data_IF_830593397935
#
_entry.id   IF_830593397935
#
_cell.length_a   1.000
_cell.length_b   1.000
_cell.length_c   1.000
_cell.angle_alpha   90.00
_cell.angle_beta   90.00
_cell.angle_gamma   90.00
#
_symmetry.space_group_name_H-M   'P 1'
#
loop_
_entity.id
_entity.type
_entity.pdbx_description
1 polymer ?
#
# COMPACT_ATOMS: atom_id res chain seq x y z
N UNK A 1 18.26 -20.89 3.16
CA UNK A 1 17.35 -22.01 2.43
C UNK A 1 16.65 -21.89 1.21
N UNK A 2 17.16 -21.27 -0.06
CA UNK A 2 16.34 -21.21 -1.60
C UNK A 2 16.51 -22.85 -2.47
N UNK A 3 15.53 -22.32 -2.61
CA UNK A 3 14.96 -23.71 -4.17
C UNK A 3 13.89 -24.82 -3.13
N UNK A 4 12.87 -24.87 -3.30
CA UNK A 4 12.16 -25.76 -4.10
C UNK A 4 10.59 -25.29 -4.40
N UNK A 5 10.23 -24.11 -3.68
CA UNK A 5 8.85 -23.80 -3.51
C UNK A 5 8.54 -22.59 -4.04
N UNK A 6 9.95 -21.88 -3.96
CA UNK A 6 9.66 -20.45 -5.45
C UNK A 6 8.97 -19.14 -3.89
N UNK A 7 9.00 -19.59 -2.64
CA UNK A 7 8.70 -18.25 -1.71
C UNK A 7 10.15 -18.21 -1.13
N UNK A 8 10.22 -16.82 -0.99
CA UNK A 8 10.79 -16.26 0.32
C UNK A 8 10.51 -15.66 1.17
N UNK A 9 11.15 -16.23 2.55
CA UNK A 9 10.70 -15.37 3.91
C UNK A 9 11.49 -14.36 4.24
N UNK A 10 10.72 -13.01 4.46
CA UNK A 10 11.22 -12.26 5.05
C UNK A 10 10.63 -11.71 6.31
N UNK A 11 12.02 -11.20 7.26
CA UNK A 11 11.63 -10.96 8.74
C UNK A 11 11.05 -9.23 8.37
N UNK A 12 10.23 -8.93 9.21
CA UNK A 12 9.93 -7.44 9.30
C UNK A 12 9.58 -7.22 11.13
N UNK A 13 9.75 -6.47 11.59
CA UNK A 13 9.51 -5.87 13.01
C UNK A 13 8.39 -4.92 12.92
N UNK A 14 7.43 -5.25 13.45
CA UNK A 14 6.31 -3.79 13.79
C UNK A 14 6.23 -3.67 15.33
N UNK A 15 6.21 -2.23 16.12
CA UNK A 15 6.41 -2.03 17.42
C UNK A 15 6.83 -3.41 18.21
N UNK A 16 8.49 -3.20 18.34
CA UNK A 16 9.01 -4.45 18.59
C UNK A 16 8.74 -5.95 18.60
N UNK A 17 7.93 -5.93 17.82
CA UNK A 17 7.07 -7.45 16.84
C UNK A 17 7.91 -8.02 15.82
N UNK A 18 8.32 -9.16 16.28
CA UNK A 18 9.32 -9.48 14.50
C UNK A 18 8.19 -10.25 14.20
N UNK A 19 7.32 -10.43 12.87
CA UNK A 19 6.69 -11.24 11.87
C UNK A 19 7.82 -11.58 10.74
N UNK A 20 7.02 -12.98 10.65
CA UNK A 20 7.80 -13.13 8.84
C UNK A 20 6.73 -13.32 7.95
N UNK A 21 6.79 -12.56 6.86
CA UNK A 21 6.15 -12.32 5.91
C UNK A 21 6.70 -13.53 4.51
N UNK A 22 5.48 -14.52 4.03
CA UNK A 22 6.21 -15.26 3.04
C UNK A 22 5.28 -14.88 1.75
N UNK A 23 6.95 -14.35 0.94
CA UNK A 23 6.43 -13.57 -0.27
C UNK A 23 6.76 -14.72 -1.76
N UNK A 24 5.77 -14.98 -2.66
CA UNK A 24 5.52 -15.43 -3.22
C UNK A 24 6.56 -14.63 -4.65
N UNK A 25 8.19 -15.77 -5.52
CA UNK A 25 8.26 -14.84 -5.77
C UNK A 25 8.79 -15.52 -7.42
N UNK A 26 7.85 -16.56 -6.87
CA UNK A 26 6.96 -17.27 -8.50
C UNK A 26 6.35 -16.07 -9.41
N UNK A 27 5.76 -15.70 -8.77
CA UNK A 27 4.87 -14.36 -9.67
C UNK A 27 6.17 -13.34 -10.23
N UNK A 28 6.84 -12.71 -9.94
CA UNK A 28 7.85 -12.03 -10.08
C UNK A 28 7.66 -11.95 -11.93
N UNK A 29 7.60 -12.97 -12.80
CA UNK A 29 7.51 -13.05 -14.19
C UNK A 29 5.57 -12.80 -14.13
N UNK A 30 4.57 -12.85 -13.04
CA UNK A 30 3.53 -12.85 -13.27
C UNK A 30 2.72 -10.95 -12.63
N UNK A 31 3.45 -9.93 -13.65
CA UNK A 31 3.24 -8.31 -12.79
C UNK A 31 1.35 -8.10 -12.38
N UNK A 32 0.78 -9.51 -11.74
CA UNK A 32 -0.81 -9.44 -11.33
C UNK A 32 -0.34 -9.64 -10.22
N UNK A 33 -0.86 -8.66 -9.36
CA UNK A 33 -1.06 -8.90 -7.79
C UNK A 33 -2.86 -9.61 -7.89
N UNK A 34 -1.99 -11.20 -7.93
CA UNK A 34 -3.10 -12.58 -8.51
C UNK A 34 -4.22 -12.50 -7.12
N UNK A 35 -5.08 -11.74 -7.30
CA UNK A 35 -6.08 -12.58 -6.45
C UNK A 35 -6.51 -13.65 -6.89
N UNK A 36 -6.65 -14.61 -5.87
CA UNK A 36 -6.88 -16.10 -6.14
C UNK A 36 -8.86 -15.97 -6.24
N UNK A 37 -9.49 -15.12 -5.67
CA UNK A 37 -10.42 -14.58 -5.89
C UNK A 37 -11.37 -13.81 -6.52
N UNK A 38 -12.10 -13.43 -7.39
CA UNK A 38 -12.72 -12.26 -8.12
C UNK A 38 -13.38 -11.31 -6.90
N UNK A 39 -14.24 -11.93 -6.01
CA UNK A 39 -14.37 -10.89 -4.86
C UNK A 39 -13.35 -10.24 -4.17
N UNK A 40 -12.24 -10.64 -4.31
CA UNK A 40 -10.84 -9.70 -3.66
C UNK A 40 -10.31 -8.66 -4.56
N UNK A 41 -10.91 -8.66 -5.69
CA UNK A 41 -10.18 -7.83 -6.97
C UNK A 41 -10.23 -6.59 -6.22
N UNK A 42 -12.04 -6.25 -6.30
CA UNK A 42 -12.24 -5.02 -5.72
C UNK A 42 -11.46 -4.04 -4.49
N UNK A 43 -11.45 -5.10 -3.68
CA UNK A 43 -10.52 -4.83 -2.31
C UNK A 43 -8.98 -4.10 -2.77
N UNK A 44 -8.43 -5.30 -3.38
CA UNK A 44 -7.30 -5.34 -4.05
C UNK A 44 -6.99 -3.63 -3.99
N UNK A 45 -8.16 -3.30 -5.58
CA UNK A 45 -7.70 -1.82 -5.84
C UNK A 45 -8.22 -1.08 -4.80
N UNK A 46 -9.27 -0.93 -4.21
CA UNK A 46 -9.16 -0.12 -2.87
C UNK A 46 -7.56 0.23 -2.14
N UNK A 47 -6.84 -1.03 -1.79
CA UNK A 47 -5.79 -0.96 -1.77
C UNK A 47 -4.91 -0.53 -2.36
N UNK A 48 -4.59 -0.24 -3.52
CA UNK A 48 -3.90 0.08 -4.20
C UNK A 48 -3.94 1.63 -4.38
N UNK A 49 -5.19 1.91 -4.66
CA UNK A 49 -5.52 3.65 -4.57
C UNK A 49 -5.29 4.05 -3.15
N UNK A 50 -5.50 3.79 -1.93
CA UNK A 50 -4.51 3.94 -0.41
C UNK A 50 -3.10 4.24 -0.24
N UNK A 51 -2.52 2.92 -1.18
CA UNK A 51 -1.02 3.35 -1.16
C UNK A 51 -0.56 4.16 -2.25
N UNK A 52 -1.21 4.26 -3.44
CA UNK A 52 -1.12 5.64 -4.05
C UNK A 52 -1.03 7.14 -3.11
N UNK A 53 -2.47 7.30 -2.76
CA UNK A 53 -2.63 8.69 -2.27
C UNK A 53 -1.26 8.56 -1.09
N UNK A 54 -0.98 7.64 -0.07
CA UNK A 54 0.28 7.17 0.82
C UNK A 54 1.30 8.06 -0.05
N UNK A 55 1.74 7.44 -0.79
CA UNK A 55 2.88 7.57 -1.81
C UNK A 55 2.89 9.24 -2.03
N UNK A 56 1.87 9.61 -2.76
CA UNK A 56 1.58 11.30 -3.25
C UNK A 56 1.98 12.10 -1.99
N UNK A 57 1.16 11.29 -0.86
CA UNK A 57 1.39 12.26 0.16
C UNK A 57 3.17 12.24 1.26
N UNK A 58 4.36 11.71 0.57
CA UNK A 58 5.34 12.03 0.98
C UNK A 58 5.27 10.72 2.00
N UNK A 59 4.83 9.40 1.79
CA UNK A 59 4.62 8.01 2.25
C UNK A 59 4.15 8.31 3.66
N UNK A 60 3.09 9.24 4.27
CA UNK A 60 2.52 9.53 5.52
C UNK A 60 1.20 10.04 5.64
N UNK A 61 0.40 9.72 5.35
CA UNK A 61 -1.18 10.26 5.72
C UNK A 61 -2.36 10.02 6.46
N UNK A 62 -2.26 11.05 7.41
CA UNK A 62 -3.16 11.11 8.31
C UNK A 62 -4.52 10.66 7.98
N UNK A 63 -5.02 10.48 9.24
CA UNK A 63 -6.48 9.35 8.64
C UNK A 63 -7.46 10.36 8.49
N UNK A 64 -7.36 11.37 9.06
CA UNK A 64 -8.90 12.83 8.38
C UNK A 64 -8.33 12.58 6.90
N UNK A 65 -7.27 12.99 6.32
CA UNK A 65 -6.55 13.34 5.21
C UNK A 65 -7.22 12.05 4.35
N UNK A 66 -6.93 10.89 4.96
CA UNK A 66 -7.46 9.52 4.32
C UNK A 66 -9.22 9.34 4.34
N UNK A 67 -9.69 9.69 4.94
CA UNK A 67 -11.08 9.56 4.94
C UNK A 67 -12.06 10.63 4.21
N UNK A 68 -11.38 11.99 3.86
CA UNK A 68 -12.06 12.99 3.09
C UNK A 68 -11.31 12.66 1.87
N UNK A 69 -10.65 12.01 1.62
CA UNK A 69 -10.42 12.05 0.21
C UNK A 69 -10.83 10.55 -0.32
N UNK A 70 -11.49 9.62 0.51
CA UNK A 70 -12.28 8.45 0.07
C UNK A 70 -13.52 8.74 0.17
N UNK A 71 -13.79 9.94 0.64
CA UNK A 71 -15.19 10.12 0.57
C UNK A 71 -15.39 11.31 -0.79
N UNK A 72 -14.69 11.81 -0.86
CA UNK A 72 -14.41 12.21 -2.75
C UNK A 72 -14.90 11.31 -3.31
N UNK A 73 -14.00 9.91 -3.45
CA UNK A 73 -14.61 9.06 -4.12
C UNK A 73 -15.92 8.09 -4.24
N UNK A 74 -16.29 8.86 -3.17
CA UNK A 74 -17.62 7.81 -2.85
C UNK A 74 -17.52 6.49 -1.77
N UNK A 75 -16.91 6.34 -1.08
CA UNK A 75 -16.44 5.54 0.04
C UNK A 75 -16.48 6.75 1.31
N UNK A 76 -17.75 5.91 2.18
CA UNK A 76 -17.99 6.60 3.24
C UNK A 76 -17.36 6.21 4.68
N UNK A 77 -16.58 6.43 5.63
CA UNK A 77 -16.52 5.72 6.81
C UNK A 77 -17.60 5.60 7.72
N UNK A 78 -18.02 4.13 8.21
CA UNK A 78 -18.73 3.59 9.02
C UNK A 78 -20.03 3.57 8.27
N UNK A 79 -20.14 3.40 6.92
CA UNK A 79 -21.03 2.96 6.15
C UNK A 79 -20.58 1.60 5.10
N UNK A 80 -21.85 0.59 4.99
CA UNK A 80 -21.75 -0.44 4.25
C UNK A 80 -21.48 -0.52 3.00
N UNK A 81 -20.48 -0.64 2.11
CA UNK A 81 -20.18 -0.20 1.02
C UNK A 81 -21.03 -1.39 0.06
N UNK A 82 -21.58 -1.55 -0.78
CA UNK A 82 -22.23 -2.67 -1.88
C UNK A 82 -20.61 -3.78 -1.91
N UNK A 83 -20.13 -2.82 -2.63
CA UNK A 83 -18.41 -3.63 -2.96
C UNK A 83 -17.58 -4.25 -2.54
N UNK A 84 -17.51 -3.10 -1.23
CA UNK A 84 -16.07 -3.42 -0.04
C UNK A 84 -16.14 -3.50 1.30
N UNK A 85 -18.13 -4.14 1.40
CA UNK A 85 -18.58 -4.13 2.97
C UNK A 85 -18.32 -2.93 3.80
N UNK A 86 -17.90 -3.04 4.98
CA UNK A 86 -17.36 -2.17 6.20
C UNK A 86 -16.08 -1.80 5.94
N UNK A 87 -16.07 -0.95 5.01
CA UNK A 87 -14.92 0.14 4.50
C UNK A 87 -13.88 0.65 5.68
N UNK A 88 -14.56 0.87 7.39
CA UNK A 88 -13.49 1.56 8.47
C UNK A 88 -12.77 0.05 8.84
N UNK A 89 -13.46 -0.96 8.97
CA UNK A 89 -12.90 -2.17 9.77
C UNK A 89 -11.99 -2.79 8.22
N UNK A 90 -12.44 -3.21 7.13
CA UNK A 90 -11.44 -2.91 5.93
C UNK A 90 -10.06 -2.29 6.03
N UNK A 91 -9.80 -1.07 5.99
CA UNK A 91 -8.71 -0.19 6.38
C UNK A 91 -8.20 -0.37 7.44
N UNK A 92 -8.76 -0.49 8.53
CA UNK A 92 -8.25 -0.15 10.33
C UNK A 92 -7.87 -1.78 10.63
N UNK A 93 -8.42 -2.67 10.22
CA UNK A 93 -8.29 -3.76 10.92
C UNK A 93 -7.69 -4.85 9.62
N UNK A 94 -8.27 -4.88 8.36
CA UNK A 94 -7.55 -6.23 7.75
C UNK A 94 -6.60 -5.99 6.76
N UNK A 95 -6.32 -4.77 6.01
CA UNK A 95 -5.23 -4.01 5.76
C UNK A 95 -4.00 -4.15 6.62
N UNK A 96 -4.14 -3.84 7.71
CA UNK A 96 -3.10 -3.75 9.09
C UNK A 96 -2.65 -4.75 9.06
N UNK A 97 -3.60 -5.42 9.47
CA UNK A 97 -3.17 -7.12 9.92
C UNK A 97 -2.52 -7.98 8.38
N UNK A 98 -3.24 -7.73 7.35
CA UNK A 98 -2.68 -8.17 6.25
C UNK A 98 -0.76 -7.45 6.13
N UNK A 99 -0.57 -6.70 6.96
CA UNK A 99 1.02 -5.87 7.00
C UNK A 99 0.88 -5.42 5.96
N UNK A 100 0.00 -4.83 5.01
CA UNK A 100 -0.39 -3.52 3.68
C UNK A 100 -0.23 -2.44 4.56
N UNK A 101 -0.56 -2.04 5.29
CA UNK A 101 -1.17 -0.63 6.19
C UNK A 101 -0.19 -0.82 7.44
N UNK A 102 0.77 0.20 7.85
CA UNK A 102 1.31 0.57 9.32
C UNK A 102 0.14 1.61 9.51
N UNK A 103 -0.42 1.38 10.72
CA UNK A 103 -1.36 2.23 11.17
C UNK A 103 -0.55 2.57 12.72
N UNK A 104 -0.22 3.39 12.81
CA UNK A 104 0.60 4.23 13.95
C UNK A 104 -0.76 5.39 14.76
N UNK A 105 -0.42 5.27 15.90
CA UNK A 105 -1.15 6.16 16.93
C UNK A 105 -0.37 7.63 17.15
N UNK A 106 -0.73 8.95 16.73
CA UNK A 106 0.19 9.70 16.87
C UNK A 106 -0.44 10.70 17.86
N UNK A 107 -0.05 10.74 19.30
CA UNK A 107 -0.51 12.13 19.94
C UNK A 107 0.29 13.95 19.58
N UNK A 108 -0.78 14.26 19.27
CA UNK A 108 -0.50 16.03 19.33
C UNK A 108 -1.54 16.74 20.57
N UNK A 109 -0.23 16.97 21.36
CA UNK A 109 -0.77 17.73 22.71
C UNK A 109 -1.92 16.66 23.38
N UNK A 110 -3.39 17.52 23.16
CA UNK A 110 -4.57 16.72 23.98
C UNK A 110 -5.07 15.57 23.44
N UNK A 111 -4.78 16.02 22.11
CA UNK A 111 -5.55 14.93 21.14
C UNK A 111 -4.84 13.71 20.06
N UNK A 112 -5.21 12.27 20.08
CA UNK A 112 -4.77 11.61 19.60
C UNK A 112 -5.45 11.09 18.38
N UNK A 113 -4.44 10.77 16.91
CA UNK A 113 -4.92 10.76 15.71
C UNK A 113 -4.08 9.68 15.05
N UNK A 114 -4.47 9.25 14.06
CA UNK A 114 -3.95 8.13 13.56
C UNK A 114 -2.89 8.66 12.03
N UNK A 115 -2.08 7.85 11.73
CA UNK A 115 -1.33 8.17 10.77
C UNK A 115 -1.23 6.62 10.14
N UNK A 116 -1.31 6.72 8.72
CA UNK A 116 -1.22 5.42 7.66
C UNK A 116 0.03 5.52 6.83
N UNK A 117 1.26 4.57 7.02
CA UNK A 117 2.16 4.13 5.88
C UNK A 117 2.34 2.83 5.24
N UNK A 118 2.82 2.64 4.12
CA UNK A 118 3.12 1.73 4.05
C UNK A 118 3.74 0.53 4.27
N UNK A 119 2.65 -0.83 4.77
CA UNK A 119 3.38 -1.26 5.76
C UNK A 119 4.18 -2.39 5.08
N UNK A 120 5.11 -3.29 5.47
CA UNK A 120 6.53 -4.10 5.09
C UNK A 120 6.04 -4.86 3.61
N UNK A 121 4.42 -5.49 3.83
CA UNK A 121 3.97 -6.72 2.75
C UNK A 121 3.56 -5.24 1.28
N UNK A 122 3.71 -3.94 1.80
CA UNK A 122 3.23 -3.70 0.54
C UNK A 122 4.39 -2.52 -0.01
N UNK A 123 5.47 -2.72 0.88
CA UNK A 123 6.89 -2.35 0.22
C UNK A 123 7.62 -3.23 -0.68
N UNK A 124 6.91 -4.87 -0.54
CA UNK A 124 7.51 -6.11 -1.32
C UNK A 124 7.72 -6.43 -2.37
N UNK A 125 5.79 -6.01 -2.22
CA UNK A 125 4.49 -6.93 -3.07
C UNK A 125 4.20 -5.86 -4.26
N UNK A 126 4.58 -4.11 -4.21
CA UNK A 126 3.98 -3.04 -4.91
C UNK A 126 5.09 -2.31 -5.01
N UNK A 127 5.99 -1.80 -6.14
CA UNK A 127 6.36 -0.74 -6.31
C UNK A 127 6.12 0.41 -6.43
N UNK A 128 6.80 1.77 -5.79
CA UNK A 128 6.49 2.93 -5.79
C UNK A 128 6.29 3.15 -7.58
N UNK A 129 6.70 3.03 -8.40
CA UNK A 129 6.61 2.98 -9.81
C UNK A 129 5.44 2.65 -9.81
N UNK A 130 5.06 1.22 -9.82
CA UNK A 130 3.79 0.80 -10.05
C UNK A 130 2.54 1.81 -9.28
N UNK A 131 2.82 1.95 -8.15
CA UNK A 131 2.02 3.33 -7.64
C UNK A 131 1.74 4.58 -8.28
N UNK A 132 2.82 5.01 -8.94
CA UNK A 132 2.65 6.34 -9.54
C UNK A 132 2.05 5.53 -10.76
N UNK A 133 2.54 4.45 -11.71
CA UNK A 133 1.99 4.32 -13.27
C UNK A 133 0.35 4.55 -13.24
N UNK A 134 -0.18 3.30 -11.98
CA UNK A 134 -1.49 3.81 -11.39
C UNK A 134 -1.99 5.02 -11.28
N UNK A 135 -1.74 5.95 -10.48
CA UNK A 135 -1.99 7.06 -10.16
C UNK A 135 -1.76 8.06 -12.15
N UNK A 136 -1.10 7.70 -12.64
CA UNK A 136 -0.81 8.74 -14.07
C UNK A 136 -2.53 7.69 -15.08
N UNK A 137 -2.53 6.16 -14.84
CA UNK A 137 -3.72 6.06 -15.39
C UNK A 137 -4.89 6.56 -15.21
N UNK A 138 -5.26 6.54 -13.93
CA UNK A 138 -6.31 7.44 -13.09
C UNK A 138 -6.45 8.22 -13.45
N UNK A 139 -5.49 9.32 -13.95
CA UNK A 139 -5.27 10.95 -14.33
C UNK A 139 -5.65 10.68 -15.93
N UNK A 140 -5.26 10.03 -16.37
CA UNK A 140 -5.37 9.81 -18.00
C UNK A 140 -3.82 10.61 -18.23
N UNK A 141 -2.89 10.86 -17.46
CA UNK A 141 -1.37 11.21 -17.80
C UNK A 141 -0.17 10.29 -18.19
N UNK A 142 1.09 11.23 -18.20
CA UNK A 142 1.86 10.39 -17.90
C UNK A 142 2.35 10.08 -16.68
N UNK A 143 3.61 8.90 -16.52
CA UNK A 143 4.24 8.92 -15.46
C UNK A 143 5.13 10.35 -15.16
N UNK A 144 5.77 10.87 -16.28
CA UNK A 144 6.57 11.75 -15.84
C UNK A 144 5.82 13.28 -16.10
N UNK A 145 4.81 13.25 -16.25
CA UNK A 145 4.22 14.67 -15.83
C UNK A 145 4.07 14.62 -14.24
N UNK A 146 4.36 14.05 -13.62
CA UNK A 146 4.71 13.79 -12.04
C UNK A 146 6.06 13.64 -11.36
N UNK A 147 6.83 14.93 -12.06
CA UNK A 147 8.18 15.16 -11.92
C UNK A 147 8.99 15.08 -11.04
N UNK A 148 8.43 15.12 -9.60
CA UNK A 148 9.02 15.04 -8.39
C UNK A 148 8.95 14.26 -7.98
N UNK A 149 7.23 12.93 -7.87
CA UNK A 149 7.67 11.49 -7.59
C UNK A 149 8.16 10.54 -8.86
N UNK A 150 8.17 10.88 -10.12
CA UNK A 150 8.96 10.14 -10.83
C UNK A 150 10.66 10.52 -10.88
N UNK A 151 11.14 11.51 -10.54
CA UNK A 151 12.63 11.63 -9.38
C UNK A 151 12.44 10.56 -8.87
N UNK A 152 11.68 10.95 -7.12
CA UNK A 152 12.03 10.01 -6.36
C UNK A 152 11.95 8.60 -6.69
N UNK A 153 11.03 8.49 -7.63
CA UNK A 153 11.26 6.73 -8.24
C UNK A 153 12.05 6.29 -8.62
N UNK A 154 13.10 7.16 -9.60
CA UNK A 154 14.28 6.59 -10.43
C UNK A 154 15.33 6.69 -9.80
N UNK A 155 15.45 7.77 -8.61
CA UNK A 155 16.50 7.60 -7.29
C UNK A 155 16.98 6.40 -6.77
N UNK A 156 15.81 6.25 -6.51
CA UNK A 156 15.50 4.70 -5.43
C UNK A 156 15.68 3.61 -5.82
N UNK A 157 15.07 2.95 -7.44
CA UNK A 157 15.55 2.22 -8.14
C UNK A 157 16.96 2.23 -9.04
N UNK A 158 17.84 3.45 -8.76
CA UNK A 158 19.75 3.85 -9.35
C UNK A 158 19.94 2.95 -8.07
N UNK A 159 19.07 3.32 -6.74
CA UNK A 159 20.79 2.92 -5.70
C UNK A 159 20.07 2.15 -4.84
N UNK A 160 19.37 1.19 -5.36
CA UNK A 160 18.95 -0.08 -5.30
C UNK A 160 19.87 -1.69 -5.83
N UNK A 161 20.63 -0.94 -7.18
CA UNK A 161 21.28 -1.21 -8.61
C UNK A 161 22.87 -0.81 -7.95
N UNK A 162 22.85 -0.40 -6.81
CA UNK A 162 24.15 -0.16 -6.30
C UNK A 162 25.25 -1.04 -4.96
N UNK A 163 24.09 -1.83 -5.02
CA UNK A 163 24.45 -2.82 -3.70
C UNK A 163 24.39 -4.54 -4.27
N UNK A 164 25.70 -4.53 -4.55
CA UNK A 164 25.58 -6.23 -4.85
C UNK A 164 26.95 -6.34 -4.80
#
# INVERSE_FOLDING_TARGET
>A
MKKTFGYELVEAEQNKQKFYILLNKMQEEAKEVVCSNPDDQPRLGLLLVILAIIFMKDNVLPEGMLWDTLKRLGVIKGEVHDIFGDVDKLITVEYVKQMYLDRKKVVTGDTATYEYRWGVRAQQEITKRQALEFVAQVYGTEVQAWTAKFKEVVEEEEGDSGSD
#
